data_IF_825612899793
#
_entry.id   IF_825612899793
#
_cell.length_a   1.000
_cell.length_b   1.000
_cell.length_c   1.000
_cell.angle_alpha   90.00
_cell.angle_beta   90.00
_cell.angle_gamma   90.00
#
_symmetry.space_group_name_H-M   'P 1'
#
loop_
_entity.id
_entity.type
_entity.pdbx_description
1 polymer ?
#
# COMPACT_ATOMS: atom_id res chain seq x y z
N UNK A 1 -5.22 -3.55 27.43
CA UNK A 1 -5.39 -2.66 26.63
C UNK A 1 -6.17 -1.18 27.44
N UNK A 2 -6.48 -0.04 27.26
CA UNK A 2 -7.59 0.84 28.08
C UNK A 2 -8.91 0.61 27.26
N UNK A 3 -10.56 0.91 27.95
CA UNK A 3 -10.88 0.55 27.39
C UNK A 3 -11.42 2.35 26.33
N UNK A 4 -10.32 3.21 26.77
CA UNK A 4 -10.51 4.67 25.90
C UNK A 4 -8.97 4.81 25.88
N UNK A 5 -8.85 5.76 25.35
CA UNK A 5 -7.48 6.49 24.88
C UNK A 5 -7.81 7.58 24.65
N UNK A 6 -6.71 8.78 25.31
CA UNK A 6 -6.15 10.60 25.24
C UNK A 6 -5.76 10.65 24.20
N UNK A 7 -6.13 11.37 23.32
CA UNK A 7 -5.32 11.31 22.28
C UNK A 7 -5.61 13.34 21.87
N UNK A 8 -4.23 13.52 21.53
CA UNK A 8 -3.77 14.60 21.49
C UNK A 8 -3.72 14.95 20.18
N UNK A 9 -4.70 16.38 19.75
CA UNK A 9 -4.84 16.49 18.60
C UNK A 9 -3.94 18.38 18.41
N UNK A 10 -3.06 18.56 17.59
CA UNK A 10 -2.20 19.40 17.65
C UNK A 10 -1.86 20.10 15.94
N UNK A 11 -2.77 21.18 16.03
CA UNK A 11 -2.63 22.42 15.10
C UNK A 11 -1.44 22.62 14.51
N UNK A 12 -0.42 22.45 13.99
CA UNK A 12 0.54 22.80 13.23
C UNK A 12 0.43 23.35 11.24
N UNK A 13 -0.24 24.19 11.31
CA UNK A 13 -1.07 24.65 10.26
C UNK A 13 -0.51 26.06 10.29
N UNK A 14 -1.00 26.54 8.99
CA UNK A 14 -0.99 28.51 9.20
C UNK A 14 -1.87 28.89 9.34
N UNK A 15 -2.90 28.24 9.73
CA UNK A 15 -4.73 28.53 9.94
C UNK A 15 -4.84 28.41 11.33
N UNK A 16 -5.69 29.05 11.76
CA UNK A 16 -6.53 29.19 12.96
C UNK A 16 -8.36 28.13 12.41
N UNK A 17 -8.43 27.87 11.83
CA UNK A 17 -9.69 28.10 11.01
C UNK A 17 -9.51 26.29 10.21
N UNK A 18 -9.18 24.94 11.40
CA UNK A 18 -8.29 23.46 11.25
C UNK A 18 -9.79 23.09 11.74
N UNK A 19 -10.43 22.18 11.48
CA UNK A 19 -11.13 21.26 11.83
C UNK A 19 -10.77 19.63 12.39
N UNK A 20 -11.07 18.85 13.22
CA UNK A 20 -11.03 17.93 13.07
C UNK A 20 -12.40 17.22 13.48
N UNK A 21 -12.20 15.88 12.62
CA UNK A 21 -13.64 14.61 13.01
C UNK A 21 -13.16 13.32 13.23
N UNK A 22 -13.56 12.58 14.22
CA UNK A 22 -13.28 11.22 14.81
C UNK A 22 -14.16 10.31 14.31
N UNK A 23 -14.18 9.34 13.28
CA UNK A 23 -14.84 8.46 12.61
C UNK A 23 -14.33 6.86 12.89
N UNK A 24 -15.12 5.98 12.82
CA UNK A 24 -14.97 4.35 13.11
C UNK A 24 -15.92 3.69 13.60
N UNK A 25 -16.00 2.62 13.72
CA UNK A 25 -16.99 1.77 14.25
C UNK A 25 -16.77 1.24 15.45
N UNK A 26 -17.71 1.60 16.96
CA UNK A 26 -17.34 1.43 18.42
C UNK A 26 -17.21 -0.23 18.43
N UNK A 27 -15.99 -0.99 19.29
CA UNK A 27 -16.13 -2.47 19.48
C UNK A 27 -17.00 -3.20 20.39
N UNK A 28 -17.27 -2.10 21.21
CA UNK A 28 -18.13 -2.33 22.53
C UNK A 28 -19.11 -1.96 22.23
N UNK A 29 -19.59 -1.75 21.00
CA UNK A 29 -21.30 -1.29 20.78
C UNK A 29 -21.84 -1.75 19.57
N UNK A 30 -21.30 -3.63 19.55
CA UNK A 30 -22.57 -4.36 18.09
C UNK A 30 -21.23 -3.56 16.71
N UNK A 31 -20.42 -2.84 17.12
CA UNK A 31 -19.54 -2.54 15.54
C UNK A 31 -20.30 -1.08 15.27
N UNK A 32 -20.99 -0.37 15.80
CA UNK A 32 -22.32 1.19 15.74
C UNK A 32 -21.16 1.84 15.21
N UNK A 33 -21.27 2.69 14.20
CA UNK A 33 -20.72 3.94 13.39
C UNK A 33 -20.73 4.65 14.67
N UNK A 34 -19.60 5.44 15.07
CA UNK A 34 -19.39 6.47 15.63
C UNK A 34 -18.68 7.85 15.44
N UNK A 35 -18.91 8.83 15.89
CA UNK A 35 -18.56 10.27 15.58
C UNK A 35 -18.09 10.55 17.37
N UNK A 36 -17.16 11.39 17.36
CA UNK A 36 -17.31 12.44 18.38
C UNK A 36 -17.83 13.44 18.07
N UNK A 37 -18.77 14.00 18.90
CA UNK A 37 -19.24 15.25 18.48
C UNK A 37 -18.13 16.71 18.52
N UNK A 38 -18.63 17.59 18.40
CA UNK A 38 -17.44 18.85 18.45
C UNK A 38 -16.94 18.81 19.82
N UNK A 39 -17.64 18.84 20.79
CA UNK A 39 -16.56 18.93 22.03
C UNK A 39 -15.59 17.97 21.92
N UNK A 40 -15.21 17.18 21.34
CA UNK A 40 -14.50 16.03 21.70
C UNK A 40 -14.04 14.90 22.57
N UNK A 41 -15.24 14.52 23.12
CA UNK A 41 -15.51 13.56 24.54
C UNK A 41 -16.46 13.26 24.30
N UNK A 42 -17.94 13.34 23.67
CA UNK A 42 -18.92 12.77 23.70
C UNK A 42 -19.43 11.81 22.42
N UNK A 43 -19.77 10.93 22.49
CA UNK A 43 -20.01 10.13 21.58
C UNK A 43 -21.53 10.34 20.82
N UNK A 44 -21.35 10.49 19.16
CA UNK A 44 -22.34 10.33 18.49
C UNK A 44 -22.54 9.40 18.18
N UNK A 45 -23.84 8.26 17.88
CA UNK A 45 -23.96 7.24 16.80
C UNK A 45 -25.04 7.59 16.47
N UNK A 46 -24.66 7.81 14.39
CA UNK A 46 -25.88 8.13 13.61
C UNK A 46 -26.52 7.33 13.23
N UNK A 47 -28.05 7.69 13.64
CA UNK A 47 -29.14 6.81 13.02
C UNK A 47 -29.57 6.86 11.52
N UNK A 48 -29.70 5.74 11.35
CA UNK A 48 -30.50 5.63 9.81
C UNK A 48 -31.32 6.18 9.58
N UNK A 49 -30.73 7.24 8.18
CA UNK A 49 -32.31 8.58 7.95
C UNK A 49 -33.43 7.73 7.69
N UNK A 50 -34.61 8.58 7.64
CA UNK A 50 -35.81 7.97 7.49
C UNK A 50 -36.17 7.20 6.18
N UNK A 51 -37.13 6.09 5.94
CA UNK A 51 -36.84 4.90 5.03
C UNK A 51 -37.14 5.70 3.67
N UNK A 52 -36.24 5.51 2.83
CA UNK A 52 -36.62 6.19 1.42
C UNK A 52 -35.21 7.06 0.74
N UNK A 53 -34.77 7.63 2.19
CA UNK A 53 -33.87 8.43 2.36
C UNK A 53 -32.57 8.52 1.97
N UNK A 54 -31.63 9.30 1.19
CA UNK A 54 -30.04 8.87 1.37
C UNK A 54 -29.45 9.89 1.36
N UNK A 55 -28.32 9.80 1.36
CA UNK A 55 -27.10 11.24 1.29
C UNK A 55 -27.73 12.50 2.91
N UNK A 56 -28.20 12.06 3.58
CA UNK A 56 -28.71 12.63 4.82
C UNK A 56 -27.56 13.43 5.34
N UNK A 57 -27.51 14.65 6.20
CA UNK A 57 -26.64 15.35 6.83
C UNK A 57 -26.35 14.79 8.22
N UNK A 58 -25.36 14.35 9.37
CA UNK A 58 -25.54 14.35 10.33
C UNK A 58 -26.54 15.25 11.10
N UNK A 59 -27.25 14.57 11.97
CA UNK A 59 -27.94 15.36 12.90
C UNK A 59 -27.19 15.87 14.14
N UNK A 60 -25.88 15.23 14.42
CA UNK A 60 -25.16 16.32 15.76
C UNK A 60 -23.78 17.10 14.97
N UNK A 61 -23.40 18.40 15.41
CA UNK A 61 -22.27 18.75 14.68
C UNK A 61 -20.90 18.12 15.19
N UNK A 62 -19.97 17.49 14.95
CA UNK A 62 -19.06 16.24 14.77
C UNK A 62 -17.66 17.72 14.49
N UNK A 63 -17.55 18.91 14.24
CA UNK A 63 -16.24 19.05 13.76
C UNK A 63 -15.85 20.23 14.56
N UNK A 64 -14.99 19.73 15.53
CA UNK A 64 -14.24 20.08 16.70
C UNK A 64 -12.75 21.08 15.95
N UNK A 65 -13.00 21.99 16.30
CA UNK A 65 -12.35 22.81 16.14
C UNK A 65 -10.98 23.26 16.63
N UNK A 66 -9.80 23.18 16.11
CA UNK A 66 -8.35 23.15 16.71
C UNK A 66 -7.66 23.97 17.06
N UNK A 67 -8.79 25.53 16.74
CA UNK A 67 -8.16 26.81 17.39
C UNK A 67 -6.57 27.47 16.12
N UNK A 68 -6.07 28.42 16.96
CA UNK A 68 -4.59 28.85 16.08
C UNK A 68 -3.30 27.76 15.94
N UNK A 69 -2.78 27.93 15.19
CA UNK A 69 -0.90 27.70 15.28
C UNK A 69 -0.38 27.45 16.48
N UNK A 70 0.01 25.91 16.80
CA UNK A 70 0.50 25.62 18.05
C UNK A 70 -0.48 24.94 18.87
N UNK A 71 -1.77 25.47 18.73
CA UNK A 71 -3.20 24.83 19.84
C UNK A 71 -2.90 23.26 19.90
N UNK A 72 -3.30 22.90 21.04
CA UNK A 72 -3.14 20.94 21.34
C UNK A 72 -4.43 21.04 22.04
N UNK A 73 -5.39 20.46 21.20
CA UNK A 73 -7.01 19.83 21.98
C UNK A 73 -6.55 18.41 22.31
N UNK A 74 -7.16 18.18 23.47
CA UNK A 74 -7.08 16.42 24.09
C UNK A 74 -8.65 15.99 23.85
N UNK A 75 -8.56 15.17 23.19
CA UNK A 75 -9.72 14.27 22.89
C UNK A 75 -9.86 12.80 23.93
N UNK A 76 -10.90 12.19 24.09
CA UNK A 76 -10.89 10.62 24.26
C UNK A 76 -11.61 10.24 23.13
N UNK A 77 -11.17 8.86 22.74
CA UNK A 77 -11.93 7.65 21.93
C UNK A 77 -11.90 6.22 22.68
N UNK A 78 -12.97 5.88 21.96
CA UNK A 78 -13.57 4.56 22.69
C UNK A 78 -12.23 3.11 21.93
N UNK A 79 -12.45 2.31 22.65
CA UNK A 79 -12.19 1.27 21.60
C UNK A 79 -13.15 0.83 20.15
N UNK A 80 -12.35 1.36 19.05
CA UNK A 80 -12.90 1.40 17.84
C UNK A 80 -12.16 0.67 16.59
N UNK A 81 -12.55 0.43 15.66
CA UNK A 81 -11.94 -0.67 14.42
C UNK A 81 -12.41 0.46 13.23
N UNK A 82 -10.84 0.50 12.62
CA UNK A 82 -11.21 1.33 10.84
C UNK A 82 -11.31 2.67 11.25
N UNK A 83 -11.39 2.93 12.63
CA UNK A 83 -11.18 4.63 13.13
C UNK A 83 -10.56 5.48 11.94
N UNK A 84 -10.91 7.10 12.03
CA UNK A 84 -10.04 7.55 11.19
C UNK A 84 -10.08 9.18 12.04
N UNK A 85 -9.11 9.56 11.88
CA UNK A 85 -8.75 11.04 12.33
C UNK A 85 -8.63 11.85 11.25
N UNK A 86 -9.71 12.89 10.75
CA UNK A 86 -10.17 13.42 9.80
C UNK A 86 -9.71 15.22 10.23
N UNK A 87 -8.83 16.01 9.19
CA UNK A 87 -8.47 17.34 9.18
C UNK A 87 -8.97 18.00 8.12
N UNK A 88 -9.71 19.21 8.07
CA UNK A 88 -9.77 20.29 7.16
C UNK A 88 -9.53 21.81 7.55
N UNK A 89 -9.16 22.29 6.42
CA UNK A 89 -8.79 23.68 6.51
C UNK A 89 -10.03 24.24 5.96
N UNK A 90 -10.39 25.74 6.51
CA UNK A 90 -10.81 26.68 6.33
C UNK A 90 -12.13 26.32 6.23
N UNK A 91 -12.71 25.47 5.85
CA UNK A 91 -13.92 24.44 5.41
C UNK A 91 -14.00 23.29 6.46
N UNK A 92 -15.24 23.29 7.41
CA UNK A 92 -15.50 21.93 8.07
C UNK A 92 -15.83 20.70 6.84
N UNK A 93 -15.56 19.58 6.97
CA UNK A 93 -15.94 18.79 5.88
C UNK A 93 -17.78 18.15 6.29
N UNK A 94 -18.23 17.93 5.28
CA UNK A 94 -19.66 17.13 4.82
C UNK A 94 -19.85 15.97 5.08
N UNK A 95 -19.81 15.19 6.29
CA UNK A 95 -20.23 13.98 6.10
C UNK A 95 -21.91 13.68 6.00
N UNK A 96 -22.33 12.54 4.84
CA UNK A 96 -23.66 11.84 5.06
C UNK A 96 -24.07 10.34 5.55
N UNK A 97 -24.99 10.51 5.49
CA UNK A 97 -25.88 8.98 6.12
C UNK A 97 -27.04 8.65 5.17
N UNK A 98 -26.52 7.33 4.75
CA UNK A 98 -27.39 6.55 4.11
C UNK A 98 -28.38 5.20 5.25
N UNK A 99 -29.25 4.57 4.69
CA UNK A 99 -29.95 3.06 5.58
C UNK A 99 -28.49 2.00 5.75
N UNK A 100 -28.89 1.55 6.50
CA UNK A 100 -28.50 0.54 6.66
C UNK A 100 -26.66 0.02 6.81
N UNK A 101 -26.39 0.36 7.91
CA UNK A 101 -25.09 0.73 8.32
C UNK A 101 -24.72 -0.45 9.96
N UNK A 102 -23.62 -0.83 9.85
CA UNK A 102 -23.21 -1.59 10.80
C UNK A 102 -24.07 -1.04 12.26
N UNK A 103 -24.15 -2.16 13.23
CA UNK A 103 -24.54 -2.18 14.29
C UNK A 103 -26.37 -1.48 14.54
N UNK A 104 -26.48 -1.53 13.46
CA UNK A 104 -27.89 -1.46 13.10
C UNK A 104 -28.48 0.38 12.55
N UNK A 105 -27.47 1.11 12.77
CA UNK A 105 -27.23 2.37 12.40
C UNK A 105 -26.94 2.74 11.42
N UNK A 106 -26.94 4.05 10.67
CA UNK A 106 -26.25 4.80 9.54
C UNK A 106 -25.16 3.90 8.77
N UNK A 107 -24.95 3.94 7.59
CA UNK A 107 -23.82 3.62 6.91
C UNK A 107 -23.54 5.21 6.81
N UNK A 108 -22.42 5.08 6.57
CA UNK A 108 -21.28 6.76 6.77
C UNK A 108 -21.01 7.29 5.57
N UNK A 109 -21.69 7.94 4.67
CA UNK A 109 -20.85 8.49 3.23
C UNK A 109 -19.89 9.69 3.76
N UNK A 110 -18.76 9.19 3.25
CA UNK A 110 -17.10 9.66 3.30
C UNK A 110 -17.04 10.46 2.60
N UNK A 111 -16.15 11.46 2.58
CA UNK A 111 -15.59 12.45 1.69
C UNK A 111 -15.13 11.67 0.52
N UNK A 112 -15.34 12.17 -0.45
CA UNK A 112 -15.03 11.63 -1.99
C UNK A 112 -14.29 13.17 -2.46
N UNK A 113 -12.99 12.32 -3.09
CA UNK A 113 -12.49 13.47 -3.70
C UNK A 113 -12.49 12.95 -5.60
N UNK A 114 -12.70 11.94 -5.63
CA UNK A 114 -13.52 11.21 -6.94
C UNK A 114 -14.21 11.87 -7.95
N UNK A 115 -15.84 12.16 -6.71
CA UNK A 115 -16.87 12.88 -7.64
C UNK A 115 -16.69 14.82 -7.77
N UNK A 116 -16.30 15.47 -8.25
CA UNK A 116 -16.65 16.71 -8.13
C UNK A 116 -17.77 17.38 -7.69
N UNK A 117 -19.02 16.88 -8.13
CA UNK A 117 -20.16 17.10 -7.42
C UNK A 117 -20.34 16.97 -5.74
N UNK A 118 -19.35 16.19 -4.88
CA UNK A 118 -18.81 15.98 -3.82
C UNK A 118 -18.90 17.47 -2.88
N UNK A 119 -19.76 17.30 -1.90
CA UNK A 119 -19.45 18.65 -1.46
C UNK A 119 -18.09 19.14 -0.82
N UNK A 120 -17.36 18.09 -0.49
CA UNK A 120 -15.87 17.67 -0.04
C UNK A 120 -15.14 17.71 -1.19
N UNK A 121 -15.78 17.96 -2.45
CA UNK A 121 -14.66 18.30 -3.89
C UNK A 121 -13.22 19.17 -3.68
N UNK A 122 -13.95 20.27 -3.16
CA UNK A 122 -12.76 21.56 -2.98
C UNK A 122 -12.31 22.06 -1.77
N UNK A 123 -12.25 20.83 -0.71
CA UNK A 123 -12.45 20.90 0.85
C UNK A 123 -10.63 20.75 0.89
N UNK A 124 -9.95 21.24 1.51
CA UNK A 124 -8.61 20.85 1.82
C UNK A 124 -9.25 20.10 3.07
N UNK A 125 -8.26 18.65 2.90
CA UNK A 125 -8.58 18.13 4.09
C UNK A 125 -7.46 16.48 4.05
N UNK A 126 -7.17 15.54 5.12
CA UNK A 126 -6.05 14.56 5.32
C UNK A 126 -6.95 13.42 6.27
N UNK A 127 -6.22 13.04 6.21
CA UNK A 127 -6.63 12.26 7.12
C UNK A 127 -5.98 10.87 7.72
N UNK A 128 -5.65 10.68 9.24
CA UNK A 128 -4.90 9.00 9.15
C UNK A 128 -5.84 8.18 10.02
N UNK A 129 -5.23 6.63 9.64
CA UNK A 129 -6.26 5.67 10.16
C UNK A 129 -5.62 5.17 11.68
N UNK A 130 -6.61 4.56 12.42
CA UNK A 130 -6.08 3.72 13.44
C UNK A 130 -7.36 2.90 14.07
N UNK A 131 -6.52 1.82 14.86
CA UNK A 131 -7.78 0.67 15.25
C UNK A 131 -7.15 0.31 16.89
N UNK A 132 -8.28 1.23 17.83
CA UNK A 132 -7.97 0.81 19.43
C UNK A 132 -8.59 -0.53 19.63
N UNK A 133 -7.95 -1.56 19.64
CA UNK A 133 -8.67 -2.51 20.11
C UNK A 133 -8.09 -3.39 21.87
N UNK A 134 -8.48 -4.98 22.14
CA UNK A 134 -7.85 -4.98 22.82
C UNK A 134 -6.25 -5.74 23.30
N UNK A 135 -6.09 -6.13 22.38
CA UNK A 135 -4.54 -6.31 22.06
C UNK A 135 -3.20 -5.02 21.76
N UNK A 136 -3.99 -3.78 21.22
CA UNK A 136 -3.30 -2.51 20.61
C UNK A 136 -3.82 -1.56 20.27
N UNK A 137 -3.30 -0.08 20.10
CA UNK A 137 -3.53 0.74 19.32
C UNK A 137 -2.73 0.51 18.06
N UNK A 138 -2.65 0.53 16.69
CA UNK A 138 -2.27 0.61 15.56
C UNK A 138 -2.60 1.85 14.68
N UNK A 139 -1.81 2.73 14.34
CA UNK A 139 -2.09 3.67 13.64
C UNK A 139 -1.12 4.23 12.32
N UNK A 140 -1.60 4.53 11.21
CA UNK A 140 -0.76 4.97 10.27
C UNK A 140 -1.29 6.15 9.56
N UNK A 141 -0.36 6.86 8.57
CA UNK A 141 -0.65 7.99 7.85
C UNK A 141 -0.90 7.44 6.84
N UNK A 142 -1.48 8.15 5.59
CA UNK A 142 -2.12 7.39 4.29
C UNK A 142 -1.94 8.05 3.39
N UNK A 143 -1.69 7.93 1.97
CA UNK A 143 -1.35 8.24 0.88
C UNK A 143 -1.99 7.50 0.05
N UNK A 144 -2.87 6.20 0.10
CA UNK A 144 -3.19 5.04 -0.51
C UNK A 144 -4.36 5.88 -1.18
N UNK A 145 -4.81 6.61 -1.40
CA UNK A 145 -5.99 7.48 -1.92
C UNK A 145 -5.29 8.72 -2.78
N UNK A 146 -4.91 9.63 -1.91
CA UNK A 146 -4.09 10.74 -2.26
C UNK A 146 -3.36 12.20 -1.72
N UNK A 147 -2.34 12.95 -2.06
CA UNK A 147 -1.59 13.35 -0.80
C UNK A 147 -2.28 14.54 -0.74
N UNK A 148 -2.59 15.34 0.49
CA UNK A 148 -3.05 16.24 1.03
C UNK A 148 -1.91 17.38 1.44
N UNK A 149 -2.63 19.02 1.17
CA UNK A 149 -2.05 20.36 1.45
C UNK A 149 -1.80 20.14 2.88
N UNK A 150 -2.10 19.07 3.69
CA UNK A 150 -2.28 18.90 5.24
C UNK A 150 -1.76 17.51 5.80
N UNK A 151 -0.32 17.72 6.09
CA UNK A 151 0.50 16.57 6.08
C UNK A 151 0.23 15.99 7.89
N UNK A 152 0.15 15.13 8.33
CA UNK A 152 -0.27 14.35 9.53
C UNK A 152 1.50 13.86 9.74
N UNK A 153 1.31 14.07 11.19
CA UNK A 153 2.67 13.34 12.10
C UNK A 153 1.71 12.50 13.06
N UNK A 154 2.56 11.43 13.52
CA UNK A 154 2.42 10.72 14.37
C UNK A 154 2.86 10.41 15.77
N UNK A 155 3.12 10.74 16.58
CA UNK A 155 3.71 10.02 18.07
C UNK A 155 3.12 9.81 19.02
N UNK A 156 3.75 8.34 19.51
CA UNK A 156 3.16 7.35 20.39
C UNK A 156 4.15 6.55 21.19
N UNK A 157 3.76 6.85 22.30
CA UNK A 157 4.19 6.84 23.78
C UNK A 157 3.69 5.63 24.24
N UNK A 158 4.48 4.74 24.52
CA UNK A 158 4.41 3.61 25.88
C UNK A 158 4.33 3.63 27.14
N UNK A 159 3.04 3.03 27.67
CA UNK A 159 3.58 3.31 29.56
C UNK A 159 5.24 3.54 29.73
N UNK A 160 5.83 2.37 29.22
CA UNK A 160 7.09 1.92 29.68
C UNK A 160 8.16 3.22 29.33
N UNK A 161 7.34 4.07 28.15
CA UNK A 161 8.22 5.40 27.92
C UNK A 161 8.97 5.28 26.26
N UNK A 162 9.01 4.22 25.90
CA UNK A 162 9.38 4.15 24.49
C UNK A 162 8.64 4.73 24.01
N UNK A 163 9.35 5.66 22.69
CA UNK A 163 8.40 6.38 21.28
C UNK A 163 8.58 5.74 20.29
N UNK A 164 7.49 6.15 19.50
CA UNK A 164 7.39 5.82 18.38
C UNK A 164 7.30 7.10 17.44
N UNK A 165 8.22 7.35 16.36
CA UNK A 165 7.29 8.91 15.61
C UNK A 165 7.46 8.91 14.21
N UNK A 166 6.79 8.92 13.17
CA UNK A 166 6.00 9.24 11.59
C UNK A 166 6.06 10.41 11.68
N UNK A 167 6.83 11.75 10.42
CA UNK A 167 6.56 12.64 10.83
C UNK A 167 6.25 13.33 9.63
N UNK A 168 5.68 12.67 8.56
CA UNK A 168 5.00 12.94 7.46
C UNK A 168 5.67 13.89 6.75
N UNK A 169 4.91 15.12 5.79
CA UNK A 169 5.78 15.57 5.35
C UNK A 169 6.09 17.33 5.73
N UNK A 170 6.91 17.99 5.36
CA UNK A 170 7.16 19.48 5.58
C UNK A 170 5.87 20.11 4.89
N UNK A 171 5.22 21.80 5.22
CA UNK A 171 4.60 22.50 4.65
C UNK A 171 4.49 22.54 3.11
N UNK A 172 5.19 22.59 2.52
CA UNK A 172 5.35 22.09 1.00
C UNK A 172 5.16 21.22 0.59
N UNK A 173 5.42 20.13 1.33
CA UNK A 173 4.92 18.73 1.00
C UNK A 173 4.17 18.53 -0.31
N UNK A 174 3.28 19.08 -0.40
CA UNK A 174 2.23 18.58 -1.98
C UNK A 174 2.88 18.91 -2.97
N UNK A 175 3.53 20.64 -2.88
CA UNK A 175 4.10 21.31 -4.25
C UNK A 175 5.19 20.28 -4.62
N UNK A 176 6.09 19.88 -3.22
CA UNK A 176 7.37 18.77 -3.82
C UNK A 176 6.74 17.64 -4.31
N UNK A 177 5.41 17.02 -4.11
CA UNK A 177 5.36 15.56 -5.02
C UNK A 177 4.70 15.95 -6.07
N UNK A 178 4.17 17.06 -6.66
CA UNK A 178 3.81 17.45 -7.86
C UNK A 178 4.53 18.18 -8.46
N UNK A 179 5.88 18.10 -7.88
CA UNK A 179 7.18 18.57 -8.68
C UNK A 179 7.97 17.34 -9.53
N UNK A 180 8.25 16.48 -8.39
CA UNK A 180 8.32 15.26 -8.72
C UNK A 180 7.53 13.80 -9.68
N UNK A 181 6.34 14.07 -9.58
CA UNK A 181 4.88 13.62 -10.59
C UNK A 181 5.21 14.36 -12.27
N UNK A 182 5.82 15.85 -12.08
CA UNK A 182 5.92 16.33 -13.33
C UNK A 182 6.86 16.11 -14.01
N UNK A 183 8.23 16.04 -13.19
CA UNK A 183 9.21 15.14 -13.30
C UNK A 183 9.13 13.64 -14.05
N UNK A 184 8.51 13.17 -13.04
CA UNK A 184 7.98 11.66 -13.86
C UNK A 184 7.31 11.53 -14.79
N UNK A 185 6.66 12.15 -15.41
CA UNK A 185 5.80 12.44 -16.57
C UNK A 185 6.45 12.69 -17.76
N UNK A 186 7.69 13.67 -17.33
CA UNK A 186 8.50 14.25 -18.45
C UNK A 186 9.73 13.38 -18.34
N UNK A 187 9.91 12.55 -17.75
CA UNK A 187 10.80 11.09 -18.23
C UNK A 187 10.69 10.09 -19.26
N UNK A 188 9.45 9.96 -18.48
CA UNK A 188 8.47 8.67 -19.37
C UNK A 188 7.41 8.60 -20.28
N UNK A 189 7.00 9.57 -20.11
CA UNK A 189 5.70 10.04 -20.90
C UNK A 189 4.60 9.87 -20.64
N UNK A 190 4.28 9.11 -19.08
CA UNK A 190 3.33 8.61 -18.50
C UNK A 190 2.56 9.94 -17.67
N UNK A 191 1.01 9.61 -17.65
CA UNK A 191 0.04 10.99 -16.67
C UNK A 191 0.36 11.04 -15.69
N UNK A 192 1.71 11.02 -14.69
CA UNK A 192 2.22 11.39 -13.58
C UNK A 192 1.49 12.77 -13.63
N UNK A 193 1.66 13.17 -14.20
CA UNK A 193 1.77 15.19 -13.67
C UNK A 193 -0.45 15.62 -14.07
N UNK A 194 -0.95 14.53 -14.63
CA UNK A 194 -2.29 14.57 -14.86
C UNK A 194 -2.86 13.80 -12.95
N UNK A 195 -2.41 13.11 -12.43
CA UNK A 195 -2.86 12.86 -11.44
C UNK A 195 -2.92 14.00 -9.76
N UNK A 196 -2.79 15.50 -10.31
CA UNK A 196 -2.33 16.30 -9.88
C UNK A 196 -3.57 17.01 -9.88
N UNK A 197 -4.20 17.51 -9.05
CA UNK A 197 -5.82 18.16 -8.74
C UNK A 197 -5.84 20.24 -8.51
N UNK A 198 -5.62 20.55 -9.46
CA UNK A 198 -5.84 22.03 -8.92
C UNK A 198 -6.84 22.60 -9.62
N UNK A 199 -7.83 23.11 -8.58
CA UNK A 199 -9.05 23.60 -9.45
C UNK A 199 -8.58 24.82 -10.30
N UNK A 200 -9.69 25.21 -11.24
CA UNK A 200 -9.51 26.67 -11.64
C UNK A 200 -9.33 27.56 -10.54
N UNK A 201 -8.60 28.71 -10.69
CA UNK A 201 -8.47 29.66 -9.89
C UNK A 201 -7.73 29.41 -8.60
N UNK A 202 -7.15 28.16 -8.52
CA UNK A 202 -5.99 28.17 -7.50
C UNK A 202 -4.71 28.38 -7.65
N UNK A 203 -4.12 28.83 -6.84
CA UNK A 203 -2.27 29.31 -6.97
C UNK A 203 -1.71 27.82 -6.75
N UNK A 204 -2.15 27.19 -6.02
CA UNK A 204 -1.52 25.70 -5.82
C UNK A 204 -2.28 24.92 -5.88
N UNK A 205 -1.56 23.52 -6.07
CA UNK A 205 -2.77 21.81 -5.85
C UNK A 205 -3.41 22.27 -4.85
N UNK A 206 -4.33 21.46 -5.06
CA UNK A 206 -5.47 21.12 -4.10
C UNK A 206 -4.51 19.72 -3.51
N UNK A 207 -4.54 18.57 -3.92
CA UNK A 207 -4.03 17.31 -3.86
C UNK A 207 -3.66 16.40 -4.85
N UNK A 208 -2.58 15.71 -4.43
CA UNK A 208 -2.34 14.61 -5.58
C UNK A 208 -3.10 13.74 -5.66
N UNK A 209 -3.13 12.80 -6.71
CA UNK A 209 -4.14 11.48 -6.39
C UNK A 209 -3.35 10.12 -6.62
N UNK A 210 -3.73 9.52 -6.13
CA UNK A 210 -3.03 7.97 -6.20
C UNK A 210 -3.56 7.57 -7.83
N UNK A 211 -2.71 6.46 -8.33
CA UNK A 211 -2.44 6.15 -10.24
C UNK A 211 -4.32 5.39 -9.94
N UNK A 212 -4.56 4.74 -8.55
CA UNK A 212 -5.88 3.56 -8.54
C UNK A 212 -7.05 4.78 -8.89
N UNK A 213 -6.62 6.22 -8.95
CA UNK A 213 -7.73 6.79 -8.89
C UNK A 213 -7.74 7.86 -10.36
N UNK A 214 -7.16 7.45 -10.99
CA UNK A 214 -6.02 8.06 -12.43
C UNK A 214 -7.09 8.90 -13.34
N UNK A 215 -8.17 7.71 -12.74
CA UNK A 215 -9.51 7.77 -14.29
C UNK A 215 -10.12 8.90 -13.99
N UNK A 216 -10.81 9.36 -12.64
CA UNK A 216 -11.07 10.69 -11.84
C UNK A 216 -11.00 12.02 -12.67
N UNK A 217 -9.51 11.95 -12.94
CA UNK A 217 -9.03 13.49 -13.53
C UNK A 217 -8.13 12.59 -15.15
N UNK A 218 -8.34 11.70 -15.85
CA UNK A 218 -8.16 11.63 -17.27
C UNK A 218 -6.54 11.12 -17.40
N UNK A 219 -6.21 10.49 -16.14
CA UNK A 219 -4.79 9.65 -15.75
C UNK A 219 -5.10 8.51 -16.33
N UNK A 220 -5.18 7.95 -17.62
CA UNK A 220 -4.96 6.31 -17.24
C UNK A 220 -3.51 5.91 -17.70
N UNK A 221 -3.58 4.53 -16.61
CA UNK A 221 -1.81 4.31 -16.69
C UNK A 221 -2.37 2.49 -17.32
N UNK A 222 -3.90 2.37 -17.84
CA UNK A 222 -3.59 0.92 -18.73
C UNK A 222 -2.22 0.63 -19.39
N UNK A 223 -1.65 -0.71 -19.64
CA UNK A 223 -0.81 -1.34 -19.82
C UNK A 223 0.54 -1.03 -19.12
N UNK A 224 0.71 -0.10 -18.70
CA UNK A 224 1.48 0.44 -17.50
C UNK A 224 2.82 -0.41 -17.07
N UNK A 225 1.78 -1.70 -16.38
CA UNK A 225 3.19 -2.67 -15.35
C UNK A 225 3.60 -3.79 -16.36
N UNK A 226 2.13 -4.20 -17.63
CA UNK A 226 2.19 -5.39 -18.14
C UNK A 226 3.76 -5.46 -18.91
N UNK A 227 4.47 -4.46 -18.79
CA UNK A 227 6.08 -5.10 -19.45
C UNK A 227 7.19 -5.34 -18.69
N UNK A 228 6.85 -5.23 -17.48
CA UNK A 228 7.38 -5.54 -16.13
C UNK A 228 6.84 -6.97 -15.77
N UNK A 229 5.47 -7.13 -15.60
CA UNK A 229 4.89 -8.60 -15.60
C UNK A 229 5.47 -9.33 -16.52
N UNK A 230 5.64 -9.25 -18.24
CA UNK A 230 6.24 -9.92 -18.87
C UNK A 230 7.58 -10.50 -18.60
N UNK A 231 8.70 -9.26 -18.08
CA UNK A 231 9.89 -9.43 -17.50
C UNK A 231 9.63 -10.41 -16.56
N UNK A 232 8.96 -10.39 -15.16
CA UNK A 232 8.99 -11.02 -14.19
C UNK A 232 8.62 -12.65 -14.96
N UNK A 233 7.46 -13.09 -15.96
CA UNK A 233 7.57 -14.38 -15.72
C UNK A 233 8.53 -14.87 -16.95
N UNK A 234 9.30 -14.23 -17.51
CA UNK A 234 10.19 -14.47 -18.43
C UNK A 234 11.44 -15.10 -17.47
N UNK A 235 11.59 -14.71 -16.60
CA UNK A 235 13.04 -14.34 -15.23
C UNK A 235 12.54 -15.67 -14.13
N UNK A 236 11.06 -16.05 -14.36
CA UNK A 236 10.82 -17.34 -13.35
C UNK A 236 10.33 -18.52 -14.09
N UNK A 237 10.41 -18.63 -15.16
CA UNK A 237 9.79 -18.97 -16.16
C UNK A 237 10.89 -20.65 -16.71
N UNK A 238 10.20 -21.79 -16.55
CA UNK A 238 11.59 -23.13 -16.39
C UNK A 238 11.44 -23.20 -18.10
N UNK A 239 12.42 -22.97 -18.63
CA UNK A 239 12.87 -23.41 -20.50
C UNK A 239 12.90 -24.98 -20.93
N UNK A 240 11.84 -25.46 -21.20
CA UNK A 240 12.15 -26.53 -22.46
C UNK A 240 13.61 -26.24 -23.12
N UNK A 241 14.26 -26.96 -22.69
CA UNK A 241 15.63 -27.03 -23.44
C UNK A 241 15.00 -28.10 -24.72
N UNK A 242 14.96 -27.88 -25.79
CA UNK A 242 14.83 -28.92 -26.93
C UNK A 242 15.65 -30.10 -26.80
N UNK A 243 15.21 -31.56 -26.83
CA UNK A 243 16.48 -32.33 -26.37
C UNK A 243 17.47 -31.70 -27.97
N UNK A 244 18.21 -32.16 -27.91
CA UNK A 244 19.68 -31.55 -29.07
C UNK A 244 19.31 -33.74 -29.55
N UNK A 245 18.87 -33.08 -30.69
CA UNK A 245 18.79 -34.57 -31.72
C UNK A 245 20.50 -34.84 -32.14
N UNK A 246 20.85 -35.10 -31.62
CA UNK A 246 22.36 -35.52 -32.12
C UNK A 246 21.76 -36.13 -33.51
N UNK A 247 22.13 -35.25 -34.17
CA UNK A 247 21.90 -35.47 -35.82
C UNK A 247 23.80 -36.81 -35.93
N UNK A 248 23.17 -37.86 -36.31
CA UNK A 248 24.13 -38.96 -36.45
C UNK A 248 25.07 -38.27 -37.59
N UNK A 249 26.38 -37.97 -37.80
CA UNK A 249 27.07 -37.43 -38.85
C UNK A 249 27.26 -39.10 -39.69
N UNK A 250 27.15 -39.17 -41.14
CA UNK A 250 27.55 -39.93 -41.67
C UNK A 250 29.16 -40.44 -41.63
N UNK A 251 29.13 -41.65 -41.07
CA UNK A 251 30.51 -42.57 -41.00
C UNK A 251 32.00 -42.05 -41.94
N UNK A 252 32.54 -41.43 -41.81
CA UNK A 252 33.91 -41.32 -42.63
C UNK A 252 34.89 -42.54 -42.59
N UNK A 253 35.00 -43.28 -43.94
CA UNK A 253 35.36 -44.38 -43.91
C UNK A 253 36.92 -44.21 -44.02
N UNK A 254 37.08 -44.88 -42.93
CA UNK A 254 38.96 -45.30 -41.81
C UNK A 254 39.24 -46.71 -42.83
N UNK A 255 40.90 -46.40 -43.86
CA UNK A 255 41.33 -47.26 -44.17
C UNK A 255 42.14 -48.12 -43.39
N UNK A 256 41.86 -49.57 -43.55
CA UNK A 256 42.46 -50.66 -42.87
C UNK A 256 43.21 -50.60 -42.12
N UNK A 257 44.08 -50.76 -41.15
CA UNK A 257 45.53 -51.55 -40.95
C UNK A 257 45.16 -52.41 -39.44
N UNK A 258 45.80 -53.69 -39.95
CA UNK A 258 45.18 -54.93 -38.87
C UNK A 258 45.85 -55.12 -37.68
N UNK A 259 44.81 -55.93 -36.96
CA UNK A 259 45.25 -56.19 -35.24
C UNK A 259 44.16 -57.41 -34.87
N UNK A 260 44.76 -58.52 -34.19
CA UNK A 260 44.43 -59.75 -34.71
C UNK A 260 43.20 -59.99 -32.83
N UNK A 261 42.64 -61.16 -33.46
CA UNK A 261 40.85 -61.09 -32.33
C UNK A 261 41.30 -61.65 -30.98
N UNK A 262 40.72 -61.54 -30.32
CA UNK A 262 40.63 -61.80 -29.00
C UNK A 262 39.28 -61.59 -27.95
N UNK A 263 38.17 -62.29 -27.56
CA UNK A 263 37.15 -61.68 -26.79
C UNK A 263 36.11 -60.62 -27.33
N UNK A 264 35.00 -60.69 -27.47
CA UNK A 264 34.04 -60.34 -28.01
C UNK A 264 32.94 -59.86 -26.49
N UNK A 265 33.33 -58.45 -26.17
CA UNK A 265 32.11 -58.32 -24.78
C UNK A 265 31.18 -57.55 -26.24
N UNK A 266 29.68 -58.28 -25.45
CA UNK A 266 28.48 -57.94 -25.71
C UNK A 266 27.97 -56.38 -25.58
N UNK A 267 27.49 -56.01 -25.79
CA UNK A 267 26.96 -54.28 -26.09
C UNK A 267 26.49 -54.21 -24.60
N UNK A 268 27.19 -52.99 -24.42
CA UNK A 268 27.08 -52.56 -23.39
C UNK A 268 25.28 -51.93 -23.11
N UNK A 269 24.62 -51.81 -22.20
CA UNK A 269 23.20 -51.23 -22.19
C UNK A 269 23.37 -50.19 -21.97
N UNK A 270 22.25 -49.17 -22.96
CA UNK A 270 22.58 -47.56 -23.01
C UNK A 270 22.25 -47.43 -21.71
N UNK A 271 23.32 -46.39 -21.11
CA UNK A 271 23.30 -45.80 -19.93
C UNK A 271 22.25 -45.06 -19.60
N UNK A 272 21.32 -44.97 -18.65
CA UNK A 272 20.22 -44.07 -18.61
C UNK A 272 20.55 -42.80 -19.00
N UNK A 273 19.89 -41.80 -19.72
CA UNK A 273 19.80 -40.67 -20.43
C UNK A 273 19.34 -39.95 -18.65
N UNK A 274 20.16 -39.88 -18.11
CA UNK A 274 19.41 -38.68 -17.02
C UNK A 274 19.23 -37.33 -17.40
N UNK A 275 18.06 -37.39 -17.70
CA UNK A 275 17.18 -35.79 -17.98
C UNK A 275 17.17 -35.06 -16.79
N UNK A 276 18.37 -34.21 -16.34
CA UNK A 276 18.16 -32.96 -15.56
C UNK A 276 16.86 -32.37 -15.84
N UNK A 277 15.82 -32.17 -14.64
CA UNK A 277 14.74 -31.10 -14.63
C UNK A 277 15.37 -29.58 -15.40
N UNK A 278 14.97 -29.02 -16.36
CA UNK A 278 14.87 -27.70 -16.60
C UNK A 278 14.58 -26.97 -15.50
N UNK A 279 15.77 -26.27 -14.95
CA UNK A 279 15.20 -25.01 -13.60
C UNK A 279 15.10 -23.61 -14.41
N UNK A 280 14.71 -23.20 -13.62
CA UNK A 280 13.88 -21.53 -13.91
C UNK A 280 15.24 -20.65 -13.56
N UNK A 281 15.15 -19.88 -15.23
CA UNK A 281 16.59 -18.63 -14.51
C UNK A 281 16.47 -18.15 -13.40
N UNK A 282 15.81 -17.89 -12.91
CA UNK A 282 15.86 -17.90 -11.24
C UNK A 282 14.39 -18.30 -10.66
N UNK A 283 14.67 -18.36 -9.31
CA UNK A 283 13.64 -19.59 -8.33
C UNK A 283 13.23 -17.85 -7.15
N UNK A 284 11.86 -17.67 -7.31
CA UNK A 284 11.27 -16.65 -6.93
C UNK A 284 11.04 -17.30 -5.36
N UNK A 285 11.18 -16.08 -4.17
CA UNK A 285 11.00 -16.76 -3.16
C UNK A 285 10.87 -15.65 -2.18
N UNK A 286 9.29 -16.10 -1.82
CA UNK A 286 8.18 -15.50 -1.07
C UNK A 286 8.35 -15.99 0.60
N UNK A 287 9.28 -14.81 1.43
CA UNK A 287 9.26 -15.27 2.72
C UNK A 287 7.57 -14.61 2.94
N UNK A 288 6.93 -15.03 3.34
CA UNK A 288 5.16 -15.34 4.03
C UNK A 288 5.14 -14.45 5.47
N UNK A 289 6.59 -14.56 6.47
CA UNK A 289 6.52 -13.88 7.48
C UNK A 289 5.32 -14.37 8.53
N UNK A 290 5.06 -15.63 8.16
CA UNK A 290 3.73 -16.30 8.73
C UNK A 290 4.50 -17.76 8.78
N UNK A 291 3.12 -18.26 9.23
CA UNK A 291 3.55 -19.85 9.66
C UNK A 291 4.45 -20.73 8.13
N UNK A 292 3.75 -20.77 7.06
CA UNK A 292 4.50 -21.25 5.64
C UNK A 292 5.73 -20.91 5.35
N UNK A 293 6.35 -19.91 5.85
CA UNK A 293 8.11 -20.06 5.64
C UNK A 293 8.25 -19.20 4.91
N UNK A 294 9.58 -19.78 3.92
CA UNK A 294 9.85 -19.40 2.41
C UNK A 294 9.47 -20.23 1.59
N UNK A 295 8.35 -20.05 0.60
CA UNK A 295 7.58 -21.04 -0.81
C UNK A 295 8.68 -19.72 -1.68
N UNK A 296 9.01 -21.29 -2.38
CA UNK A 296 9.68 -21.15 -4.07
C UNK A 296 8.45 -21.10 -4.78
N UNK A 297 8.54 -20.32 -6.04
CA UNK A 297 7.43 -19.95 -7.20
C UNK A 297 8.70 -19.54 -8.56
N UNK A 298 7.82 -20.76 -9.14
CA UNK A 298 8.52 -20.68 -10.82
C UNK A 298 7.28 -20.92 -11.59
N UNK A 299 7.34 -20.12 -12.88
CA UNK A 299 6.49 -20.52 -13.65
C UNK A 299 6.68 -21.99 -14.80
N UNK A 300 5.66 -22.97 -14.59
CA UNK A 300 5.93 -24.23 -14.77
C UNK A 300 5.62 -24.28 -16.82
N UNK A 301 6.94 -25.09 -17.10
CA UNK A 301 6.87 -25.35 -19.00
C UNK A 301 5.73 -25.19 -19.72
N UNK A 302 4.96 -24.50 -20.25
CA UNK A 302 3.49 -24.25 -21.02
C UNK A 302 2.42 -23.79 -19.69
N UNK A 303 2.92 -23.56 -18.90
CA UNK A 303 2.02 -22.54 -18.00
C UNK A 303 2.00 -21.23 -18.19
N UNK A 304 0.93 -20.61 -18.30
CA UNK A 304 1.04 -19.15 -18.33
C UNK A 304 0.72 -18.38 -16.84
N UNK A 305 0.93 -19.66 -15.71
CA UNK A 305 0.48 -19.25 -14.44
C UNK A 305 1.67 -19.89 -13.71
N UNK A 306 2.15 -18.41 -12.74
CA UNK A 306 2.90 -18.74 -11.84
C UNK A 306 2.75 -19.60 -10.27
N UNK A 307 3.47 -20.78 -10.19
CA UNK A 307 2.87 -21.76 -9.21
C UNK A 307 3.97 -20.76 -7.91
N UNK A 308 3.34 -20.89 -6.74
CA UNK A 308 4.15 -20.70 -5.37
C UNK A 308 3.71 -21.57 -4.63
N UNK A 309 5.04 -22.05 -3.73
CA UNK A 309 4.94 -22.79 -2.90
C UNK A 309 4.39 -24.73 -3.30
N UNK A 310 4.12 -24.50 -4.65
CA UNK A 310 4.10 -25.96 -5.08
C UNK A 310 2.76 -25.93 -5.44
N UNK A 311 1.25 -25.50 -4.91
CA UNK A 311 0.11 -25.32 -5.04
C UNK A 311 -0.76 -23.78 -5.07
N UNK A 312 -0.14 -22.96 -5.40
CA UNK A 312 -0.82 -21.64 -5.49
C UNK A 312 -0.34 -21.26 -6.58
N UNK A 313 -1.15 -21.26 -7.85
CA UNK A 313 -1.57 -20.66 -8.95
C UNK A 313 -1.74 -19.13 -9.02
N UNK A 314 -0.70 -18.32 -9.26
CA UNK A 314 -1.04 -16.77 -9.50
C UNK A 314 -1.07 -16.57 -11.32
N UNK A 315 -2.44 -15.90 -11.94
CA UNK A 315 -2.37 -15.61 -13.10
C UNK A 315 -1.43 -14.14 -13.25
N UNK A 316 -1.22 -14.28 -14.22
CA UNK A 316 -0.74 -12.47 -14.81
C UNK A 316 -1.38 -11.35 -14.05
N UNK A 317 -0.78 -10.95 -13.18
CA UNK A 317 -1.72 -9.68 -13.18
C UNK A 317 -1.53 -8.24 -14.10
N UNK A 318 -2.69 -7.93 -14.13
CA UNK A 318 -2.99 -6.28 -14.83
C UNK A 318 -2.33 -4.88 -14.19
N UNK A 319 -2.10 -4.06 -14.65
CA UNK A 319 -2.17 -2.93 -14.39
C UNK A 319 -3.04 -2.71 -12.85
N UNK A 320 -4.08 -2.97 -13.57
CA UNK A 320 -5.16 -2.68 -12.16
C UNK A 320 -5.25 -3.50 -11.58
N UNK A 321 -4.91 -4.68 -11.16
CA UNK A 321 -4.37 -5.62 -10.02
C UNK A 321 -2.95 -5.16 -9.41
N UNK A 322 -2.19 -4.76 -10.22
CA UNK A 322 -1.11 -4.20 -9.51
C UNK A 322 -1.40 -2.70 -8.55
N UNK A 323 -1.99 -1.94 -9.32
CA UNK A 323 -2.59 -0.52 -8.78
C UNK A 323 -3.29 -0.82 -7.38
N UNK A 324 -4.44 -1.54 -7.31
CA UNK A 324 -5.59 -1.78 -6.58
C UNK A 324 -5.00 -2.62 -5.71
N UNK A 325 -4.21 -3.71 -5.74
CA UNK A 325 -3.91 -4.87 -4.75
C UNK A 325 -5.01 -5.55 -4.42
N UNK A 326 -5.93 -5.67 -5.28
CA UNK A 326 -7.42 -6.29 -4.15
C UNK A 326 -8.44 -7.37 -5.68
N UNK A 327 -7.61 -7.38 -6.83
CA UNK A 327 -8.45 -7.79 -8.01
C UNK A 327 -7.37 -9.01 -8.53
N UNK A 328 -7.65 -9.89 -9.72
CA UNK A 328 -7.28 -10.74 -10.35
C UNK A 328 -6.12 -11.62 -9.63
N UNK A 329 -4.89 -11.59 -9.59
CA UNK A 329 -4.21 -12.62 -8.54
C UNK A 329 -3.85 -12.24 -7.53
N UNK A 330 -4.34 -10.89 -6.71
CA UNK A 330 -4.20 -10.31 -5.56
C UNK A 330 -5.65 -10.11 -4.95
N UNK A 331 -6.68 -10.81 -5.30
CA UNK A 331 -8.51 -11.23 -4.75
C UNK A 331 -7.82 -12.09 -3.87
N UNK A 332 -7.96 -11.75 -2.19
CA UNK A 332 -8.27 -12.65 -1.23
C UNK A 332 -8.85 -13.79 -1.66
N UNK A 333 -9.27 -14.37 -0.79
CA UNK A 333 -10.13 -15.87 -0.85
C UNK A 333 -9.63 -16.60 0.23
N UNK A 334 -10.47 -17.80 0.38
CA UNK A 334 -10.19 -18.87 1.34
C UNK A 334 -8.74 -19.30 1.95
N UNK A 335 -7.97 -19.64 1.01
CA UNK A 335 -6.78 -19.97 1.44
C UNK A 335 -5.98 -19.12 2.30
N UNK A 336 -5.68 -19.54 3.41
CA UNK A 336 -4.74 -18.85 4.32
C UNK A 336 -3.38 -18.60 3.79
N UNK A 337 -2.86 -19.97 2.98
CA UNK A 337 -1.30 -19.27 1.76
C UNK A 337 -1.33 -18.56 1.22
N UNK A 338 -2.52 -18.60 0.34
CA UNK A 338 -2.48 -17.98 -0.76
C UNK A 338 -1.97 -16.15 -0.22
N UNK A 339 -3.39 -16.09 0.86
CA UNK A 339 -3.09 -14.51 1.60
C UNK A 339 -2.29 -13.84 2.29
N UNK A 340 -1.34 -15.12 2.63
CA UNK A 340 0.33 -14.79 3.36
C UNK A 340 1.21 -14.41 2.13
N UNK A 341 0.98 -14.58 1.02
CA UNK A 341 1.96 -14.73 -0.27
C UNK A 341 1.08 -13.34 -0.92
N UNK A 342 0.02 -13.08 -0.92
CA UNK A 342 -0.18 -11.91 -1.81
C UNK A 342 0.15 -10.34 -1.30
N UNK A 343 0.47 -10.17 -0.44
CA UNK A 343 0.53 -8.53 0.16
C UNK A 343 2.50 -8.60 -0.04
N UNK A 344 2.97 -9.78 -0.27
CA UNK A 344 4.73 -10.00 -0.79
C UNK A 344 4.47 -9.43 -2.20
N UNK A 345 3.92 -10.44 -3.00
CA UNK A 345 3.97 -10.45 -4.33
C UNK A 345 3.56 -8.92 -4.84
N UNK A 346 2.36 -8.47 -4.45
CA UNK A 346 1.65 -7.19 -4.69
C UNK A 346 3.07 -6.45 -4.41
N UNK A 347 3.34 -6.04 -3.25
CA UNK A 347 4.19 -4.72 -3.03
C UNK A 347 5.27 -5.10 -4.03
N UNK A 348 6.24 -6.35 -4.29
CA UNK A 348 7.28 -6.59 -5.22
C UNK A 348 7.10 -5.94 -6.88
N UNK A 349 5.76 -5.80 -6.95
CA UNK A 349 5.00 -5.66 -8.27
C UNK A 349 5.35 -3.83 -8.46
N UNK A 350 4.62 -3.21 -7.23
CA UNK A 350 4.81 -2.03 -6.87
C UNK A 350 5.82 -1.44 -6.68
N UNK A 351 6.60 -1.87 -6.03
CA UNK A 351 7.78 -1.65 -5.85
C UNK A 351 8.78 -1.37 -7.11
N UNK A 352 8.59 -2.69 -8.03
CA UNK A 352 9.13 -2.73 -9.26
C UNK A 352 10.38 -3.19 -9.36
N UNK A 353 10.77 -3.97 -8.17
CA UNK A 353 12.04 -5.28 -7.77
C UNK A 353 11.37 -6.39 -7.72
N UNK A 354 10.73 -6.77 -8.65
CA UNK A 354 10.09 -8.65 -8.61
C UNK A 354 11.14 -8.69 -9.86
N UNK A 355 11.66 -7.87 -10.85
CA UNK A 355 13.02 -8.31 -11.90
C UNK A 355 14.35 -8.07 -10.96
N UNK A 356 14.61 -7.28 -10.20
CA UNK A 356 15.45 -6.76 -9.87
C UNK A 356 16.29 -7.69 -8.81
N UNK A 357 15.35 -8.50 -8.14
CA UNK A 357 15.97 -9.70 -7.02
C UNK A 357 14.98 -10.73 -6.78
N UNK A 358 15.29 -12.02 -6.65
CA UNK A 358 14.12 -13.14 -6.35
C UNK A 358 13.91 -13.32 -5.14
N UNK A 359 14.49 -12.62 -3.56
CA UNK A 359 13.83 -12.77 -2.53
C UNK A 359 13.01 -11.81 -2.15
N UNK A 360 11.78 -11.79 -1.73
CA UNK A 360 10.82 -10.91 -1.01
C UNK A 360 10.06 -10.97 0.21
N UNK A 361 9.96 -10.28 0.97
CA UNK A 361 10.22 -8.77 0.63
C UNK A 361 11.48 -8.64 0.77
N UNK A 362 11.85 -8.05 -0.59
CA UNK A 362 13.49 -7.48 -0.59
C UNK A 362 13.31 -5.91 0.49
N UNK A 363 14.90 -5.89 0.58
CA UNK A 363 15.74 -4.82 0.96
C UNK A 363 14.86 -2.94 -0.10
N UNK A 364 14.85 -2.27 0.79
CA UNK A 364 14.50 -0.80 0.29
C UNK A 364 15.31 -0.76 -0.66
N UNK A 365 16.31 -0.63 -0.48
CA UNK A 365 17.51 -0.20 -1.35
C UNK A 365 17.47 -0.89 -2.97
N UNK A 366 16.29 -1.52 -3.64
CA UNK A 366 15.92 -2.29 -4.37
C UNK A 366 14.36 -1.57 -5.27
N UNK A 367 14.24 -0.80 -4.23
CA UNK A 367 12.49 -0.46 -4.82
C UNK A 367 13.09 0.87 -5.53
N UNK A 368 11.49 0.98 -6.53
CA UNK A 368 11.98 2.01 -7.38
C UNK A 368 12.97 2.45 -8.42
N UNK A 369 13.45 1.11 -9.29
CA UNK A 369 14.68 1.24 -10.07
C UNK A 369 14.35 2.46 -10.95
N UNK A 370 15.19 3.52 -11.35
CA UNK A 370 14.98 4.83 -12.02
C UNK A 370 15.17 4.38 -13.47
N UNK A 371 15.40 2.83 -14.21
CA UNK A 371 16.00 3.13 -15.43
C UNK A 371 14.57 3.05 -16.27
N UNK A 372 14.54 3.46 -17.09
CA UNK A 372 13.35 4.03 -17.90
C UNK A 372 12.75 2.59 -18.60
N UNK A 373 13.33 1.93 -18.84
CA UNK A 373 13.23 0.21 -18.90
C UNK A 373 12.06 -0.27 -17.79
N UNK A 374 12.40 -0.22 -16.67
CA UNK A 374 11.44 -0.64 -15.27
C UNK A 374 10.74 0.21 -15.03
N UNK A 375 9.29 -0.30 -14.88
CA UNK A 375 7.92 -0.15 -14.55
C UNK A 375 7.83 -0.19 -13.00
N UNK A 376 7.42 0.89 -12.27
CA UNK A 376 7.39 0.88 -10.49
C UNK A 376 6.37 1.93 -10.35
N UNK A 377 5.65 2.04 -9.17
CA UNK A 377 4.74 3.18 -8.81
C UNK A 377 5.44 4.32 -8.44
N UNK A 378 5.71 5.15 -9.40
CA UNK A 378 7.09 6.25 -9.27
C UNK A 378 5.79 7.42 -7.96
N UNK A 379 4.15 7.26 -8.53
CA UNK A 379 3.40 7.71 -7.03
C UNK A 379 4.08 7.63 -5.92
N UNK A 380 4.25 6.28 -5.56
CA UNK A 380 4.68 6.06 -4.41
C UNK A 380 6.09 6.72 -4.20
N UNK A 381 7.11 6.43 -5.02
CA UNK A 381 8.31 6.98 -4.86
C UNK A 381 8.36 8.00 -4.51
N UNK A 382 7.48 8.81 -5.41
CA UNK A 382 7.75 10.60 -4.84
C UNK A 382 7.28 10.81 -3.64
N UNK A 383 5.93 9.83 -3.18
CA UNK A 383 5.69 10.09 -2.04
C UNK A 383 6.65 9.83 -0.50
N UNK A 384 7.40 8.93 -0.78
CA UNK A 384 8.27 8.55 0.22
C UNK A 384 9.70 9.09 0.33
N UNK A 385 10.18 10.12 -1.11
CA UNK A 385 11.07 10.91 -1.10
C UNK A 385 10.94 12.25 -0.77
N UNK A 386 9.78 13.04 -0.20
CA UNK A 386 8.75 13.87 -0.17
C UNK A 386 8.38 13.43 1.32
N UNK A 387 8.06 12.70 2.02
CA UNK A 387 7.87 12.52 3.77
C UNK A 387 9.56 12.55 4.14
N UNK A 388 9.52 13.22 5.37
CA UNK A 388 11.41 13.53 6.32
C UNK A 388 11.39 12.59 6.28
N UNK A 389 10.76 11.52 7.05
CA UNK A 389 11.58 10.42 7.74
C UNK A 389 11.10 9.04 6.44
N UNK A 390 11.21 9.63 5.30
CA UNK A 390 11.14 8.22 4.00
C UNK A 390 9.91 7.51 4.21
N UNK A 391 8.90 7.74 5.40
CA UNK A 391 7.94 6.73 5.46
C UNK A 391 6.54 6.91 4.96
N UNK A 392 6.01 6.49 4.35
CA UNK A 392 4.01 6.68 4.31
C UNK A 392 3.76 5.61 3.37
N UNK A 393 2.31 5.81 3.36
CA UNK A 393 1.46 4.18 3.07
C UNK A 393 1.02 4.81 1.84
N UNK A 394 1.43 4.95 0.89
CA UNK A 394 1.19 5.23 -0.57
C UNK A 394 0.66 4.11 -1.68
N UNK A 395 0.33 2.28 -0.65
CA UNK A 395 0.08 1.47 -1.60
C UNK A 395 -0.62 0.54 -0.35
N UNK A 396 -1.88 -0.59 -0.84
CA UNK A 396 -2.34 -1.01 0.10
C UNK A 396 -1.53 -2.06 1.01
N UNK A 397 -0.44 -2.05 0.54
CA UNK A 397 0.79 -3.36 1.24
C UNK A 397 2.00 -2.73 1.34
N UNK A 398 2.32 -1.42 1.60
CA UNK A 398 3.55 -0.58 1.73
C UNK A 398 3.96 -0.75 3.25
N UNK A 399 3.17 -1.68 4.07
CA UNK A 399 3.48 -2.45 5.10
C UNK A 399 4.40 -3.36 5.29
N UNK A 400 4.29 -4.19 3.96
CA UNK A 400 5.57 -5.31 3.43
C UNK A 400 7.23 -4.98 3.46
N UNK A 401 7.52 -5.49 4.63
CA UNK A 401 9.44 -5.28 4.77
C UNK A 401 9.67 -6.65 5.02
N UNK A 402 10.96 -6.94 4.60
CA UNK A 402 11.83 -8.03 5.19
C UNK A 402 11.97 -7.80 6.91
N UNK A 403 12.12 -9.41 7.06
CA UNK A 403 12.32 -9.44 8.70
C UNK A 403 13.15 -8.80 9.22
N UNK A 404 12.83 -8.09 10.38
CA UNK A 404 14.14 -6.93 11.21
C UNK A 404 14.47 -5.80 10.30
N UNK A 405 13.85 -5.56 9.26
CA UNK A 405 14.06 -4.75 8.29
C UNK A 405 13.61 -2.87 8.83
N UNK A 406 13.59 -1.99 8.07
CA UNK A 406 13.05 -0.84 8.41
C UNK A 406 11.52 -1.05 7.88
N UNK A 407 10.99 -0.31 8.46
CA UNK A 407 9.47 0.24 8.10
C UNK A 407 9.90 0.86 7.12
N UNK A 408 8.68 1.06 6.05
CA UNK A 408 8.30 2.02 4.86
C UNK A 408 6.94 2.88 5.07
N UNK A 409 6.29 2.23 5.98
CA UNK A 409 4.60 2.34 5.75
C UNK A 409 3.55 3.47 6.67
N UNK A 410 4.61 3.87 7.40
CA UNK A 410 4.70 5.57 8.32
C UNK A 410 3.39 5.08 9.21
N UNK A 411 3.62 3.71 10.21
CA UNK A 411 2.32 3.67 11.21
C UNK A 411 3.26 3.56 12.50
N UNK A 412 2.57 3.26 13.87
CA UNK A 412 2.84 3.63 15.13
C UNK A 412 2.26 2.53 15.38
N UNK A 413 2.54 1.40 16.33
CA UNK A 413 2.03 0.52 17.20
C UNK A 413 2.39 0.22 18.62
N UNK A 414 1.46 0.45 19.68
CA UNK A 414 1.82 -0.42 20.92
C UNK A 414 0.51 -1.46 21.71
N UNK A 415 0.93 -2.40 21.96
CA UNK A 415 -0.07 -2.98 23.01
C UNK A 415 0.03 -2.26 24.74
N UNK A 416 0.21 -1.02 25.07
CA UNK A 416 0.50 -0.51 26.00
C UNK A 416 0.24 1.33 26.07
N UNK A 417 -0.37 1.62 25.19
CA UNK A 417 -0.39 2.76 24.79
C UNK A 417 -0.58 4.15 25.86
N UNK A 418 0.08 4.75 26.10
CA UNK A 418 -0.27 5.99 27.07
C UNK A 418 -0.18 7.47 26.75
N UNK A 419 0.18 8.06 25.80
CA UNK A 419 0.12 9.42 24.76
C UNK A 419 0.20 8.69 23.42
N UNK A 420 -0.88 9.49 22.94
CA UNK A 420 -0.69 9.45 21.16
C UNK A 420 -1.21 10.74 20.81
N UNK A 421 -0.22 11.58 20.03
CA UNK A 421 -0.15 12.69 19.43
C UNK A 421 -0.39 12.64 17.89
N UNK A 422 -1.12 13.40 17.41
CA UNK A 422 -1.51 13.09 15.91
C UNK A 422 -1.49 14.98 15.61
N UNK A 423 -0.37 15.33 14.65
CA UNK A 423 0.17 16.88 14.60
C UNK A 423 -0.71 16.83 12.99
N UNK A 424 -1.34 17.96 12.27
CA UNK A 424 -1.46 18.45 11.35
C UNK A 424 -1.10 19.07 10.79
N UNK A 425 -0.82 19.65 9.86
CA UNK A 425 0.27 20.61 9.07
C UNK A 425 1.79 21.23 8.73
N UNK A 426 2.63 20.61 9.49
CA UNK A 426 3.76 19.48 9.42
C UNK A 426 4.87 21.40 9.66
N UNK A 427 4.32 22.33 10.46
CA UNK A 427 5.14 23.30 10.60
C UNK A 427 6.16 23.03 11.62
N UNK A 428 6.39 22.20 12.66
CA UNK A 428 7.29 21.85 13.56
C UNK A 428 6.97 20.10 13.13
N UNK A 429 7.05 19.57 12.08
CA UNK A 429 7.60 18.12 11.60
C UNK A 429 8.97 17.70 11.89
N UNK A 430 9.06 17.17 12.32
CA UNK A 430 10.72 16.45 12.34
C UNK A 430 10.97 15.22 12.27
N UNK A 431 12.25 14.67 12.24
CA UNK A 431 12.44 13.37 12.13
C UNK A 431 12.96 12.46 13.79
N UNK A 432 12.61 11.93 14.44
CA UNK A 432 12.89 10.78 15.42
C UNK A 432 12.17 10.94 16.36
N UNK A 433 12.43 9.74 16.85
CA UNK A 433 11.88 9.29 18.32
C UNK A 433 11.45 10.18 20.03
N UNK A 434 11.20 11.40 19.54
CA UNK A 434 11.12 12.15 20.86
C UNK A 434 9.65 12.58 20.95
N UNK A 435 9.15 13.11 21.80
CA UNK A 435 8.08 13.64 21.75
C UNK A 435 8.18 14.86 21.46
N UNK A 436 6.99 15.51 20.76
CA UNK A 436 7.24 17.02 20.83
C UNK A 436 6.91 18.12 22.16
#
# INVERSE_FOLDING_TARGET
>A
MPNSLRIRLVNQTTSSNVYAFITGLAIQHNMARVFLTANGRDLYYPESPPAGKILQPLDQDCAIPLGAPGNAMTITIPQMAGGRIWFSAEKPLTFLRNPGGPGGGATLVEPSVLNPSDPNAGVDFAFCEFTLNNDQLFANITYVDFVPRLPIALTLQTRGGAVQHVSGMAPDGLERVCAGLREQAARDGWPWDRLIVQPQGYDRPLRALNPTHGNAVGASFDDYFEPLVEEAWKKYSVSQHPQQQRSESPEKKRHHRFRLPLFSRGPEPPSPAFSFPSRPTATLRINTQAAFGILEGYVPPGSAELVIGGDESFARPTTADILGCNSGPFATGPSPKRNAIIPRLAAAFQRGCICAVADHPSDPATFYPTSSQCRANHYARVVHECNLDGKGYAFAYDDVQPDGGADQSGKVNAGDPDVFVVAVGGLEAYVGDRLP
#
